data_IF_062582627042
#
_entry.id   IF_062582627042
#
_cell.length_a   1.000
_cell.length_b   1.000
_cell.length_c   1.000
_cell.angle_alpha   90.00
_cell.angle_beta   90.00
_cell.angle_gamma   90.00
#
_symmetry.space_group_name_H-M   'P 1'
#
loop_
_entity.id
_entity.type
_entity.pdbx_description
1 polymer ?
#
# COMPACT_ATOMS: atom_id res chain seq x y z
N UNK A 1 10.78 -11.16 14.04
CA UNK A 1 10.87 -11.70 15.29
C UNK A 1 12.28 -11.27 15.69
N UNK A 2 12.50 -10.39 16.83
CA UNK A 2 13.95 -10.35 17.46
C UNK A 2 14.51 -11.81 18.66
N UNK A 3 15.69 -12.35 18.05
CA UNK A 3 16.02 -13.32 18.68
C UNK A 3 16.25 -13.07 20.28
N UNK A 4 16.18 -14.29 21.15
CA UNK A 4 15.89 -14.01 22.33
C UNK A 4 17.41 -13.72 22.88
N UNK A 5 18.51 -13.55 22.16
CA UNK A 5 19.47 -13.06 23.00
C UNK A 5 20.18 -11.72 22.47
N UNK A 6 19.31 -11.30 21.64
CA UNK A 6 18.87 -9.41 21.46
C UNK A 6 18.16 -9.35 22.23
N UNK A 7 17.40 -9.84 22.63
CA UNK A 7 15.77 -9.04 23.68
C UNK A 7 16.23 -8.71 24.71
N UNK A 8 17.22 -10.64 25.77
CA UNK A 8 17.33 -10.16 26.85
C UNK A 8 18.86 -9.15 27.25
N UNK A 9 19.12 -8.32 26.29
CA UNK A 9 19.87 -7.27 26.41
C UNK A 9 19.98 -5.43 25.90
N UNK A 10 17.98 -5.70 26.20
CA UNK A 10 17.69 -4.75 25.19
C UNK A 10 16.53 -4.30 26.12
N UNK A 11 16.32 -2.87 26.40
CA UNK A 11 15.11 -2.36 26.99
C UNK A 11 13.76 -2.42 25.62
N UNK A 12 12.87 -2.92 25.87
CA UNK A 12 11.83 -2.99 25.27
C UNK A 12 11.13 -1.62 25.54
N UNK A 13 10.77 -0.66 24.40
CA UNK A 13 9.82 0.20 24.58
C UNK A 13 8.91 -0.25 23.56
N UNK A 14 7.84 -0.15 23.98
CA UNK A 14 6.23 -0.29 23.03
C UNK A 14 5.93 0.75 22.51
N UNK A 15 6.29 1.05 21.05
CA UNK A 15 5.37 1.98 20.49
C UNK A 15 3.68 1.40 20.64
N UNK A 16 2.56 2.79 20.89
CA UNK A 16 1.75 2.25 20.13
C UNK A 16 1.26 3.12 19.23
N UNK A 17 0.02 2.44 18.49
CA UNK A 17 -0.45 3.21 17.17
C UNK A 17 -0.96 4.31 17.71
N UNK A 18 -0.63 5.38 17.10
CA UNK A 18 -1.58 7.04 17.52
C UNK A 18 -3.50 6.64 17.24
N UNK A 19 -3.81 7.61 17.86
CA UNK A 19 -5.30 7.54 17.55
C UNK A 19 -5.31 8.67 16.30
N UNK A 20 -6.67 8.54 15.02
CA UNK A 20 -6.71 9.03 14.18
C UNK A 20 -6.21 10.70 14.52
N UNK A 21 -6.48 11.26 15.33
CA UNK A 21 -6.80 12.64 15.66
C UNK A 21 -5.28 13.46 15.94
N UNK A 22 -4.47 12.18 16.72
CA UNK A 22 -2.96 12.47 16.99
C UNK A 22 -2.26 13.15 16.17
N UNK A 23 -2.66 12.04 14.54
CA UNK A 23 -1.86 11.91 13.44
C UNK A 23 -2.56 12.95 12.81
N UNK A 24 -3.57 13.69 12.25
CA UNK A 24 -4.18 14.90 12.22
C UNK A 24 -3.35 15.92 12.59
N UNK A 25 -3.49 15.95 13.77
CA UNK A 25 -2.91 17.39 14.99
C UNK A 25 -1.50 16.99 14.50
N UNK A 26 -0.85 16.41 14.05
CA UNK A 26 0.83 16.22 13.88
C UNK A 26 1.23 16.71 11.90
N UNK A 27 -0.22 16.12 11.16
CA UNK A 27 -0.32 16.74 9.84
C UNK A 27 -0.31 18.35 9.94
N UNK A 28 -1.12 18.80 10.84
CA UNK A 28 -1.56 20.13 10.57
C UNK A 28 -0.35 21.03 11.53
N UNK A 29 0.26 20.74 12.11
CA UNK A 29 1.39 21.51 13.13
C UNK A 29 2.65 21.45 11.96
N UNK A 30 3.18 19.98 11.63
CA UNK A 30 4.15 19.87 11.43
C UNK A 30 4.27 20.08 9.61
N UNK A 31 3.20 19.77 9.00
CA UNK A 31 2.95 20.00 8.01
C UNK A 31 1.66 20.76 6.93
N UNK A 32 1.24 21.60 7.88
CA UNK A 32 0.61 23.04 7.57
C UNK A 32 -0.51 22.47 6.56
N UNK A 33 -1.10 21.34 6.82
CA UNK A 33 -2.45 20.63 6.26
C UNK A 33 -3.83 20.79 6.51
N UNK A 34 -4.51 21.35 6.23
CA UNK A 34 -5.91 21.18 6.44
C UNK A 34 -6.50 20.63 7.22
N UNK A 35 -7.20 21.21 8.17
CA UNK A 35 -8.21 20.28 9.32
C UNK A 35 -8.56 19.11 8.58
N UNK A 36 -9.75 19.49 7.53
CA UNK A 36 -10.18 18.44 7.31
C UNK A 36 -9.42 17.25 6.42
N UNK A 37 -8.52 18.01 5.33
CA UNK A 37 -7.58 16.89 4.67
C UNK A 37 -6.59 16.15 5.36
N UNK A 38 -6.17 16.68 6.79
CA UNK A 38 -5.43 15.80 7.44
C UNK A 38 -6.54 14.82 8.56
N UNK A 39 -7.29 15.29 8.76
CA UNK A 39 -8.48 13.97 9.28
C UNK A 39 -8.51 13.26 8.47
N UNK A 40 -8.67 13.08 7.55
CA UNK A 40 -9.13 11.86 5.83
C UNK A 40 -7.96 11.57 5.78
N UNK A 41 -6.90 12.38 5.96
CA UNK A 41 -5.07 11.49 5.12
C UNK A 41 -5.03 10.44 6.36
N UNK A 42 -5.39 11.04 7.69
CA UNK A 42 -4.90 10.16 9.33
C UNK A 42 -6.22 9.05 9.15
N UNK A 43 -7.29 9.07 8.49
CA UNK A 43 -8.36 7.91 8.97
C UNK A 43 -8.12 7.09 7.57
N UNK A 44 -7.50 7.61 6.62
CA UNK A 44 -7.48 6.59 5.07
C UNK A 44 -6.07 5.96 5.12
N UNK A 45 -5.19 6.17 5.98
CA UNK A 45 -4.15 5.74 6.40
C UNK A 45 -3.74 5.03 7.36
N UNK A 46 -5.12 4.71 8.15
CA UNK A 46 -5.43 3.96 9.65
C UNK A 46 -4.04 4.03 10.63
N UNK A 47 -4.20 5.65 10.58
CA UNK A 47 -2.80 5.99 11.57
C UNK A 47 -1.54 5.61 11.22
N UNK A 48 -1.27 5.45 9.92
CA UNK A 48 0.07 5.44 9.51
C UNK A 48 0.99 6.48 9.06
N UNK A 49 1.49 7.33 9.68
CA UNK A 49 1.91 8.61 9.84
C UNK A 49 2.65 9.15 8.62
N UNK A 50 3.63 8.10 7.97
CA UNK A 50 4.00 8.12 6.67
C UNK A 50 3.30 8.47 5.68
N UNK A 51 2.00 7.40 5.17
CA UNK A 51 1.26 6.96 4.63
C UNK A 51 0.02 8.51 4.28
N UNK A 52 -0.01 8.96 5.67
CA UNK A 52 -1.10 9.85 6.41
C UNK A 52 -0.71 11.26 5.50
N UNK A 53 0.93 11.48 5.49
CA UNK A 53 1.27 12.80 5.01
C UNK A 53 1.40 12.76 3.64
N UNK A 54 1.40 11.39 2.89
CA UNK A 54 1.31 11.26 1.47
C UNK A 54 0.47 11.70 0.79
N UNK A 55 -0.84 10.66 1.41
CA UNK A 55 -2.23 11.06 1.10
C UNK A 55 -2.92 12.34 1.34
N UNK A 56 -2.20 13.23 2.19
CA UNK A 56 -2.58 14.61 2.55
C UNK A 56 -2.07 15.71 1.35
N UNK A 57 -1.12 15.17 0.77
CA UNK A 57 -0.08 16.06 -0.59
C UNK A 57 -0.03 15.38 -1.48
N UNK A 58 -0.40 14.45 -2.20
CA UNK A 58 -0.21 13.82 -3.09
C UNK A 58 -1.78 13.08 -3.62
N UNK A 59 -2.22 14.05 -4.48
CA UNK A 59 -3.47 13.65 -4.91
C UNK A 59 -3.45 12.74 -6.09
N UNK A 60 -2.30 12.04 -6.84
CA UNK A 60 -2.61 11.19 -7.54
C UNK A 60 -2.14 9.67 -6.44
N UNK A 61 -2.01 10.22 -5.27
CA UNK A 61 -2.00 8.69 -4.53
C UNK A 61 -3.46 8.62 -3.89
N UNK A 62 -4.04 9.66 -3.58
CA UNK A 62 -6.17 9.60 -3.05
C UNK A 62 -6.91 9.15 -4.36
N UNK A 63 -6.23 9.56 -5.65
CA UNK A 63 -6.87 8.80 -6.87
C UNK A 63 -6.86 7.57 -6.76
N UNK A 64 -5.31 6.85 -6.55
CA UNK A 64 -5.17 5.61 -7.03
C UNK A 64 -5.87 4.51 -5.16
N UNK A 65 -5.61 5.33 -4.73
CA UNK A 65 -6.49 4.44 -3.25
C UNK A 65 -8.14 4.11 -3.70
N UNK A 66 -8.64 5.78 -3.87
CA UNK A 66 -10.39 5.44 -4.60
C UNK A 66 -10.11 4.70 -5.66
N UNK A 67 -9.15 4.41 -6.79
CA UNK A 67 -9.39 3.24 -7.53
C UNK A 67 -9.46 1.67 -6.89
N UNK A 68 -8.49 1.55 -5.96
CA UNK A 68 -8.41 0.22 -5.41
C UNK A 68 -9.72 0.02 -4.65
N UNK A 69 -10.09 1.10 -3.83
CA UNK A 69 -11.67 0.94 -3.24
C UNK A 69 -12.65 0.26 -4.27
N UNK A 70 -12.66 1.23 -5.17
CA UNK A 70 -13.50 1.32 -6.45
C UNK A 70 -13.53 -0.18 -6.92
N UNK A 71 -12.51 -1.37 -6.90
CA UNK A 71 -12.33 -2.26 -7.21
C UNK A 71 -13.22 -3.53 -6.64
N UNK A 72 -13.38 -3.19 -5.15
CA UNK A 72 -14.10 -4.40 -4.62
C UNK A 72 -15.85 -4.58 -4.94
N UNK A 73 -16.12 -3.78 -5.32
CA UNK A 73 -18.14 -3.50 -5.79
C UNK A 73 -17.68 -3.98 -7.55
N UNK A 74 -16.66 -4.72 -8.39
CA UNK A 74 -16.53 -4.42 -9.44
C UNK A 74 -16.48 -6.33 -10.35
N UNK A 75 -15.97 -6.89 -9.12
CA UNK A 75 -15.32 -8.59 -9.43
C UNK A 75 -16.97 -9.37 -9.64
N UNK A 76 -17.66 -9.28 -10.51
CA UNK A 76 -18.49 -10.37 -10.80
C UNK A 76 -18.24 -11.25 -11.27
N UNK A 77 -17.67 -11.31 -12.06
CA UNK A 77 -16.80 -12.79 -12.95
C UNK A 77 -15.11 -12.86 -13.01
N UNK A 78 -15.26 -14.14 -13.64
CA UNK A 78 -13.50 -14.50 -13.59
C UNK A 78 -12.70 -13.05 -14.72
N UNK A 79 -13.26 -12.99 -15.51
CA UNK A 79 -12.74 -11.49 -16.19
C UNK A 79 -12.25 -9.92 -15.43
N UNK A 80 -13.03 -10.13 -14.34
CA UNK A 80 -13.23 -8.82 -13.80
C UNK A 80 -12.29 -8.98 -12.77
N UNK A 81 -11.77 -10.09 -12.40
CA UNK A 81 -11.08 -10.52 -11.23
C UNK A 81 -9.56 -10.90 -11.88
N UNK A 82 -9.84 -10.61 -12.96
CA UNK A 82 -8.00 -10.68 -13.16
C UNK A 82 -7.52 -9.31 -14.09
N UNK A 83 -8.51 -8.81 -14.51
CA UNK A 83 -8.45 -7.17 -14.59
C UNK A 83 -8.13 -6.29 -13.55
N UNK A 84 -8.93 -6.68 -12.51
CA UNK A 84 -8.68 -6.08 -10.92
C UNK A 84 -7.66 -6.46 -10.64
N UNK A 85 -6.85 -7.60 -11.01
CA UNK A 85 -5.79 -8.06 -10.36
C UNK A 85 -4.52 -7.37 -11.31
N UNK A 86 -4.43 -7.19 -12.69
CA UNK A 86 -3.98 -6.19 -13.62
C UNK A 86 -3.88 -5.04 -13.18
N UNK A 87 -5.05 -4.52 -13.00
CA UNK A 87 -4.76 -3.31 -12.48
C UNK A 87 -3.86 -2.45 -11.09
N UNK A 88 -4.33 -3.77 -10.47
CA UNK A 88 -4.04 -3.75 -9.16
C UNK A 88 -2.12 -3.24 -8.91
N UNK A 89 -1.42 -4.23 -10.26
CA UNK A 89 -0.47 -4.61 -10.04
C UNK A 89 0.34 -3.14 -10.84
N UNK A 90 -0.24 -2.97 -12.32
CA UNK A 90 -0.01 -1.63 -13.17
C UNK A 90 0.14 -0.40 -12.02
N UNK A 91 -0.93 -0.30 -11.39
CA UNK A 91 -1.02 0.78 -10.22
C UNK A 91 -0.10 0.97 -9.18
N UNK A 92 0.88 -0.30 -8.53
CA UNK A 92 1.56 -0.38 -7.76
C UNK A 92 3.30 -0.13 -8.81
N UNK A 93 3.29 -0.68 -9.93
CA UNK A 93 4.74 -0.94 -11.20
C UNK A 93 4.28 1.10 -10.91
N UNK A 94 3.07 2.01 -11.39
CA UNK A 94 3.49 2.99 -11.88
C UNK A 94 3.82 4.01 -10.51
N UNK A 95 3.62 3.58 -9.10
CA UNK A 95 4.01 4.47 -8.13
C UNK A 95 5.64 4.22 -7.88
N UNK A 96 5.56 2.69 -8.40
CA UNK A 96 7.04 2.46 -7.57
C UNK A 96 8.36 3.39 -8.64
N UNK A 97 7.88 3.38 -10.01
CA UNK A 97 8.37 4.14 -10.92
C UNK A 97 8.52 5.26 -10.72
N UNK A 98 8.06 6.08 -10.28
CA UNK A 98 7.57 7.33 -9.67
C UNK A 98 8.46 8.27 -8.94
N UNK A 99 8.47 7.08 -8.00
CA UNK A 99 9.02 7.25 -6.93
C UNK A 99 10.92 7.61 -6.61
N UNK A 100 11.17 6.81 -7.45
CA UNK A 100 12.79 6.24 -7.43
C UNK A 100 13.78 7.23 -8.58
N UNK A 101 13.06 7.34 -9.64
CA UNK A 101 14.25 7.80 -10.78
C UNK A 101 14.63 9.35 -10.71
N UNK A 102 13.83 10.77 -10.09
CA UNK A 102 14.72 11.34 -9.79
C UNK A 102 16.29 11.37 -8.81
N UNK A 103 15.42 10.43 -7.47
CA UNK A 103 16.57 10.17 -6.53
C UNK A 103 17.72 9.38 -6.89
N UNK A 104 17.22 8.26 -7.95
CA UNK A 104 18.53 7.72 -7.88
C UNK A 104 19.28 8.15 -9.01
N UNK A 105 19.23 8.87 -10.06
CA UNK A 105 19.61 9.70 -10.97
C UNK A 105 20.83 10.83 -9.82
N UNK A 106 20.05 11.40 -8.95
CA UNK A 106 20.72 12.51 -7.79
C UNK A 106 22.16 11.65 -7.05
N UNK A 107 21.70 10.14 -6.71
CA UNK A 107 22.84 9.24 -5.91
C UNK A 107 23.84 9.09 -7.20
N UNK A 108 23.35 8.59 -7.94
CA UNK A 108 24.32 8.34 -9.14
C UNK A 108 25.06 9.54 -8.94
N UNK A 109 24.84 10.97 -9.93
CA UNK A 109 25.57 12.07 -9.82
C UNK A 109 26.39 12.27 -8.82
N UNK A 110 25.95 12.06 -7.50
CA UNK A 110 26.64 12.31 -6.25
C UNK A 110 27.59 11.31 -6.08
N UNK A 111 28.02 10.25 -6.17
CA UNK A 111 28.52 8.92 -6.16
C UNK A 111 29.53 9.17 -7.81
N UNK A 112 29.20 9.52 -8.78
CA UNK A 112 30.07 10.13 -9.65
C UNK A 112 31.53 11.55 -9.14
N UNK A 113 30.28 12.35 -8.79
CA UNK A 113 31.55 13.48 -8.03
C UNK A 113 32.33 13.30 -7.14
N UNK A 114 31.97 12.47 -5.83
CA UNK A 114 33.13 11.59 -5.07
C UNK A 114 34.13 10.81 -5.63
N UNK A 115 33.76 10.44 -6.76
CA UNK A 115 34.59 9.17 -7.05
C UNK A 115 35.52 10.28 -7.86
N UNK A 116 35.52 11.38 -8.07
CA UNK A 116 36.01 12.07 -9.66
C UNK A 116 36.17 11.62 -10.55
N UNK A 117 35.32 10.99 -11.05
CA UNK A 117 34.60 10.14 -12.28
C UNK A 117 34.36 11.40 -13.43
N UNK A 118 34.84 11.37 -14.65
CA UNK A 118 34.41 11.92 -15.89
C UNK A 118 33.33 11.41 -16.75
N UNK A 119 32.25 12.31 -16.20
CA UNK A 119 30.76 12.18 -17.16
C UNK A 119 31.12 11.89 -18.23
N UNK A 120 31.65 12.43 -19.21
CA UNK A 120 32.27 12.33 -20.65
C UNK A 120 32.75 11.30 -21.00
N UNK A 121 33.24 10.55 -20.44
CA UNK A 121 33.99 9.48 -20.19
C UNK A 121 33.94 8.64 -21.00
N UNK A 122 33.64 7.61 -21.93
CA UNK A 122 33.00 7.14 -22.43
C UNK A 122 32.89 5.47 -21.64
N UNK A 123 33.92 5.08 -21.53
CA UNK A 123 34.25 4.38 -20.46
C UNK A 123 34.89 4.58 -19.19
N UNK A 124 34.35 4.47 -17.73
CA UNK A 124 34.94 4.54 -16.61
C UNK A 124 35.84 3.59 -16.13
N UNK A 125 36.70 3.89 -14.83
CA UNK A 125 37.87 2.89 -14.69
C UNK A 125 36.88 2.02 -14.06
N UNK A 126 37.84 0.56 -13.96
CA UNK A 126 37.32 -0.76 -13.44
C UNK A 126 36.40 -0.62 -11.62
N UNK A 127 37.15 0.36 -11.04
CA UNK A 127 36.87 0.63 -9.94
C UNK A 127 35.88 1.54 -9.31
N UNK A 128 35.31 2.48 -10.68
CA UNK A 128 34.01 3.02 -10.97
C UNK A 128 33.12 2.42 -10.66
N UNK A 129 33.04 1.65 -11.96
CA UNK A 129 32.34 0.56 -12.33
C UNK A 129 31.94 -0.25 -11.41
N UNK A 130 32.46 -0.74 -10.52
CA UNK A 130 32.12 -1.99 -9.71
C UNK A 130 31.42 -0.99 -8.43
N UNK A 131 31.70 0.03 -8.43
CA UNK A 131 30.69 1.11 -7.59
C UNK A 131 29.52 1.18 -7.99
N UNK A 132 29.46 2.10 -9.37
CA UNK A 132 27.97 2.15 -9.70
C UNK A 132 26.87 0.91 -9.75
N UNK A 133 27.77 -0.40 -11.06
CA UNK A 133 26.95 -1.60 -10.34
C UNK A 133 26.65 -1.93 -9.15
N UNK A 134 27.20 -1.71 -7.93
CA UNK A 134 27.11 -2.00 -6.71
C UNK A 134 25.46 -0.82 -6.45
N UNK A 135 25.70 0.51 -6.41
CA UNK A 135 24.81 1.09 -6.32
C UNK A 135 23.61 0.87 -6.99
N UNK A 136 23.74 0.93 -8.83
CA UNK A 136 22.40 0.22 -9.16
C UNK A 136 21.74 -0.77 -8.65
N UNK A 137 22.19 -1.74 -8.46
CA UNK A 137 21.77 -3.25 -7.93
C UNK A 137 21.19 -3.02 -6.52
N UNK A 138 21.64 -1.75 -5.46
CA UNK A 138 20.94 -1.58 -4.26
C UNK A 138 19.04 -0.86 -4.42
N UNK A 139 19.88 0.38 -5.77
CA UNK A 139 18.46 0.87 -6.02
C UNK A 139 17.31 -0.36 -6.66
N UNK A 140 17.98 -1.19 -7.40
CA UNK A 140 16.90 -2.55 -7.61
C UNK A 140 16.39 -2.90 -6.56
N UNK A 141 17.16 -3.53 -5.69
CA UNK A 141 16.47 -3.78 -4.28
C UNK A 141 15.38 -3.28 -3.61
N UNK A 142 15.86 -1.66 -3.39
CA UNK A 142 14.90 -0.80 -3.10
C UNK A 142 14.03 -0.30 -4.13
N UNK A 143 13.70 -0.66 -4.87
CA UNK A 143 12.74 -0.30 -5.86
C UNK A 143 11.62 -1.69 -6.03
N UNK A 144 12.25 -2.95 -5.73
CA UNK A 144 11.19 -3.77 -5.45
C UNK A 144 10.60 -4.00 -3.73
N UNK A 145 11.44 -3.45 -3.30
CA UNK A 145 10.54 -3.50 -1.73
C UNK A 145 9.88 -2.53 -1.88
N UNK A 146 10.21 -0.97 -2.49
CA UNK A 146 9.17 -0.36 -2.59
C UNK A 146 8.17 -0.70 -2.83
N UNK A 147 7.92 -1.25 -4.45
CA UNK A 147 7.08 -1.99 -5.34
C UNK A 147 6.03 -2.88 -4.40
N UNK A 148 6.52 -4.18 -3.78
CA UNK A 148 5.73 -4.91 -2.44
C UNK A 148 5.02 -4.22 -1.34
N UNK A 149 5.75 -2.90 -0.71
CA UNK A 149 5.06 -2.28 0.19
C UNK A 149 3.96 -1.23 -0.74
N UNK A 150 3.78 -1.14 -2.14
CA UNK A 150 2.58 -0.34 -2.70
C UNK A 150 2.02 -1.07 -2.82
N UNK A 151 1.98 -2.51 -2.97
CA UNK A 151 0.92 -3.30 -3.08
C UNK A 151 0.52 -3.59 -1.70
N UNK A 152 1.09 -4.17 -0.76
CA UNK A 152 0.59 -4.46 0.44
C UNK A 152 -0.19 -3.15 0.90
N UNK A 153 0.00 -1.83 0.50
CA UNK A 153 -0.49 -0.44 0.59
C UNK A 153 -1.98 -0.76 0.82
N UNK A 154 -2.26 -0.90 -1.17
CA UNK A 154 -3.79 -1.43 -1.57
C UNK A 154 -4.26 -2.65 -1.48
N UNK A 155 -3.62 -3.38 -0.91
CA UNK A 155 -4.21 -4.77 -0.35
C UNK A 155 -5.18 -4.52 1.12
N UNK A 156 -3.84 -3.44 2.10
CA UNK A 156 -5.04 -2.44 3.47
C UNK A 156 -6.29 -1.98 3.29
N UNK A 157 -5.43 -1.04 2.14
CA UNK A 157 -6.83 -0.28 1.56
C UNK A 157 -8.19 -1.09 1.07
N UNK A 158 -7.94 -2.28 -0.06
CA UNK A 158 -8.90 -2.90 0.14
C UNK A 158 -9.38 -3.82 1.13
N UNK A 159 -9.22 -4.68 2.30
CA UNK A 159 -9.47 -4.84 3.56
C UNK A 159 -10.32 -3.88 4.17
N UNK A 160 -9.80 -2.53 4.28
CA UNK A 160 -10.41 -1.97 5.33
C UNK A 160 -12.11 -1.73 4.27
N UNK A 161 -12.64 -1.94 3.38
CA UNK A 161 -13.71 -1.60 2.90
C UNK A 161 -14.45 -2.61 3.08
N UNK A 162 -14.09 -4.44 3.23
CA UNK A 162 -14.60 -4.98 3.70
C UNK A 162 -15.04 -5.19 5.18
N UNK A 163 -13.70 -4.24 5.94
CA UNK A 163 -13.73 -4.44 7.60
C UNK A 163 -15.01 -3.68 7.67
N UNK A 164 -15.45 -2.51 6.96
CA UNK A 164 -16.20 -1.47 7.12
C UNK A 164 -17.47 -2.09 6.85
N UNK A 165 -17.45 -2.72 5.76
CA UNK A 165 -19.02 -3.33 5.52
C UNK A 165 -19.15 -4.09 7.13
N UNK A 166 -18.39 -5.04 7.32
CA UNK A 166 -18.97 -6.13 8.13
C UNK A 166 -19.14 -4.99 9.74
N UNK A 167 -18.74 -4.07 10.03
CA UNK A 167 -18.97 -3.25 10.73
C UNK A 167 -19.95 -2.73 11.03
N UNK A 168 -20.48 -1.99 9.51
CA UNK A 168 -22.16 -1.46 9.34
C UNK A 168 -23.24 -2.80 9.02
N UNK A 169 -22.48 -3.65 8.85
CA UNK A 169 -23.83 -5.30 9.00
C UNK A 169 -24.16 -5.60 10.63
N UNK A 170 -22.88 -5.66 10.89
CA UNK A 170 -22.61 -5.43 12.89
C UNK A 170 -23.33 -4.82 13.50
N UNK A 171 -23.55 -3.84 13.03
CA UNK A 171 -24.21 -2.24 13.83
C UNK A 171 -23.48 -2.04 15.36
N UNK A 172 -21.96 -2.16 14.44
CA UNK A 172 -21.18 -1.69 15.54
C UNK A 172 -20.61 -0.37 15.74
N UNK A 173 -20.61 0.71 17.01
CA UNK A 173 -20.07 1.55 17.12
C UNK A 173 -18.79 1.95 16.91
N UNK A 174 -17.87 1.48 15.92
CA UNK A 174 -16.70 1.68 15.74
C UNK A 174 -17.03 2.88 14.33
N UNK A 175 -15.91 3.44 14.34
CA UNK A 175 -15.42 4.63 13.21
C UNK A 175 -15.08 3.81 11.72
N UNK A 176 -15.74 4.05 10.68
CA UNK A 176 -15.58 3.72 9.72
C UNK A 176 -13.91 4.47 9.08
N UNK A 177 -13.03 3.49 8.66
CA UNK A 177 -12.07 3.88 7.70
C UNK A 177 -12.25 5.06 6.50
N UNK A 178 -13.44 4.23 5.52
CA UNK A 178 -13.77 4.72 4.38
C UNK A 178 -15.14 5.93 4.35
N UNK A 179 -15.47 6.73 5.72
CA UNK A 179 -17.00 7.39 5.44
C UNK A 179 -16.81 7.69 3.90
N UNK A 180 -15.68 8.53 3.25
CA UNK A 180 -15.89 8.95 1.58
C UNK A 180 -16.15 7.65 0.41
N UNK A 181 -16.28 6.33 1.19
CA UNK A 181 -16.75 5.38 -0.19
C UNK A 181 -17.91 4.58 0.64
N UNK A 182 -18.74 5.35 1.46
CA UNK A 182 -19.67 5.13 2.61
C UNK A 182 -21.13 4.26 1.40
N UNK A 183 -21.12 4.64 0.25
CA UNK A 183 -22.17 4.03 -0.84
C UNK A 183 -21.38 2.93 -1.41
N UNK A 184 -20.13 2.80 -1.35
CA UNK A 184 -19.52 1.04 -1.51
C UNK A 184 -19.92 0.23 -0.39
N UNK A 185 -19.08 0.74 0.72
CA UNK A 185 -19.49 0.01 1.93
C UNK A 185 -21.02 -0.81 1.96
N UNK A 186 -21.49 0.29 1.70
CA UNK A 186 -23.28 -0.04 1.61
C UNK A 186 -23.52 -1.12 0.84
N UNK A 187 -22.60 -1.11 -0.51
CA UNK A 187 -23.36 -1.97 -1.41
C UNK A 187 -22.70 -3.27 -1.31
N UNK A 188 -21.33 -3.49 -0.79
CA UNK A 188 -20.94 -4.83 -0.04
C UNK A 188 -22.01 -5.45 0.69
N UNK A 189 -21.78 -4.66 1.60
CA UNK A 189 -22.82 -4.85 3.24
C UNK A 189 -24.22 -5.84 2.97
N UNK A 190 -24.67 -5.20 1.84
CA UNK A 190 -25.67 -5.46 1.41
C UNK A 190 -25.64 -6.82 0.15
N UNK A 191 -24.64 -7.27 -0.40
CA UNK A 191 -24.41 -8.18 -0.91
C UNK A 191 -23.39 -9.42 -0.21
N UNK A 192 -22.63 -9.34 0.64
CA UNK A 192 -21.72 -10.12 1.37
C UNK A 192 -22.57 -10.37 2.57
N UNK A 193 -22.73 -12.20 3.54
CA UNK A 193 -22.75 -12.23 4.29
C UNK A 193 -21.84 -11.96 5.37
N UNK A 194 -21.82 -11.50 6.41
CA UNK A 194 -20.70 -11.19 7.77
C UNK A 194 -19.67 -12.23 7.41
N UNK A 195 -19.78 -13.55 7.42
CA UNK A 195 -18.98 -14.48 7.11
C UNK A 195 -18.49 -14.86 5.59
N UNK A 196 -18.77 -14.38 4.49
CA UNK A 196 -18.63 -13.71 3.70
C UNK A 196 -17.08 -12.73 3.42
N UNK A 197 -18.10 -11.80 4.26
CA UNK A 197 -16.73 -10.59 4.24
C UNK A 197 -15.05 -11.03 5.02
N UNK A 198 -16.07 -11.92 6.05
CA UNK A 198 -14.41 -12.32 6.59
C UNK A 198 -13.88 -13.33 5.92
N UNK A 199 -14.29 -13.96 4.99
CA UNK A 199 -13.40 -14.74 3.89
C UNK A 199 -12.76 -13.87 3.14
N UNK A 200 -13.25 -12.64 2.54
CA UNK A 200 -12.57 -11.99 1.37
C UNK A 200 -11.90 -11.13 2.30
N UNK A 201 -11.78 -10.84 3.39
CA UNK A 201 -10.42 -10.29 4.33
C UNK A 201 -9.48 -11.49 4.66
N UNK A 202 -9.65 -12.57 4.78
CA UNK A 202 -8.91 -13.70 5.23
C UNK A 202 -8.27 -13.87 3.50
N UNK A 203 -9.00 -13.76 2.63
CA UNK A 203 -8.18 -14.28 0.85
C UNK A 203 -7.47 -13.01 0.73
N UNK A 204 -7.13 -11.67 1.38
CA UNK A 204 -6.20 -10.51 1.52
C UNK A 204 -5.57 -10.86 1.94
N UNK A 205 -5.39 -10.91 3.15
CA UNK A 205 -4.70 -11.67 3.97
C UNK A 205 -3.65 -12.63 3.61
N UNK A 206 -4.07 -13.71 3.09
CA UNK A 206 -3.18 -14.74 2.43
C UNK A 206 -2.58 -14.31 1.14
N UNK A 207 -2.83 -13.26 0.20
CA UNK A 207 -2.53 -12.66 -0.72
C UNK A 207 -0.84 -11.82 -0.09
N UNK A 208 -1.11 -11.30 1.08
CA UNK A 208 -0.30 -10.44 1.51
C UNK A 208 0.51 -11.20 2.10
N UNK A 209 0.37 -12.49 2.26
CA UNK A 209 1.26 -13.60 3.19
C UNK A 209 2.34 -14.25 1.95
N UNK A 210 1.54 -14.73 0.99
CA UNK A 210 1.90 -15.13 -0.80
C UNK A 210 3.16 -14.35 -1.18
N UNK A 211 2.89 -12.97 -0.91
CA UNK A 211 3.67 -12.09 -1.65
C UNK A 211 4.92 -11.78 -0.78
N UNK A 212 4.72 -11.40 0.76
CA UNK A 212 5.91 -11.69 1.54
C UNK A 212 6.71 -13.08 1.67
N UNK A 213 6.17 -14.37 1.30
CA UNK A 213 6.54 -15.49 1.15
C UNK A 213 7.92 -15.35 -0.66
N UNK A 214 7.54 -14.40 -1.37
CA UNK A 214 8.54 -14.21 -2.92
C UNK A 214 6.81 -14.77 -3.31
N UNK A 215 6.30 -15.18 -3.64
CA UNK A 215 5.39 -15.58 -4.56
C UNK A 215 5.04 -14.10 -5.64
N UNK A 216 5.16 -14.37 -6.91
CA UNK A 216 4.80 -13.17 -7.76
C UNK A 216 3.90 -12.10 -7.69
N UNK A 217 3.55 -11.48 -7.39
CA UNK A 217 2.72 -10.35 -6.74
C UNK A 217 1.50 -10.75 -7.85
N UNK A 218 1.30 -10.12 -9.08
CA UNK A 218 -0.03 -10.64 -10.45
C UNK A 218 -0.07 -12.13 -9.81
N UNK A 219 0.16 -13.26 -9.58
CA UNK A 219 0.06 -14.31 -9.35
C UNK A 219 -0.99 -14.28 -7.97
N UNK A 220 -0.60 -14.43 -7.35
CA UNK A 220 -1.27 -13.93 -5.94
C UNK A 220 -2.35 -12.92 -5.73
N UNK A 221 -2.39 -11.64 -6.16
CA UNK A 221 -3.76 -11.09 -6.34
C UNK A 221 -4.74 -11.43 -7.68
N UNK A 222 -4.31 -12.37 -8.70
CA UNK A 222 -5.55 -13.36 -9.44
C UNK A 222 -6.11 -13.87 -8.62
N UNK A 223 -5.08 -14.64 -7.74
CA UNK A 223 -6.37 -15.60 -6.53
C UNK A 223 -6.83 -15.57 -6.00
N UNK A 224 -6.21 -14.32 -5.07
CA UNK A 224 -7.45 -13.38 -4.21
C UNK A 224 -8.80 -13.06 -4.85
N UNK A 225 -8.41 -12.13 -6.02
CA UNK A 225 -9.31 -11.34 -6.63
C UNK A 225 -10.62 -12.50 -7.46
N UNK A 226 -9.82 -13.73 -7.52
CA UNK A 226 -11.35 -14.73 -8.02
C UNK A 226 -12.03 -15.37 -6.77
N UNK A 227 -11.14 -15.11 -5.23
CA UNK A 227 -12.21 -15.08 -3.87
C UNK A 227 -13.38 -14.27 -3.89
N UNK A 228 -12.85 -13.03 -4.04
CA UNK A 228 -13.41 -11.68 -4.17
C UNK A 228 -14.42 -11.45 -4.90
N UNK A 229 -15.20 -12.39 -5.71
CA UNK A 229 -16.06 -12.09 -6.43
C UNK A 229 -17.07 -12.07 -5.97
N UNK A 230 -17.93 -10.96 -6.22
CA UNK A 230 -19.61 -11.09 -5.64
C UNK A 230 -20.14 -11.99 -6.12
N UNK A 231 -20.79 -12.37 -4.91
CA UNK A 231 -22.11 -13.97 -5.23
C UNK A 231 -23.03 -13.49 -6.07
N UNK A 232 -23.11 -14.28 -7.22
CA UNK A 232 -24.12 -13.90 -8.61
C UNK A 232 -25.39 -14.45 -7.64
N UNK A 233 -25.94 -15.15 -6.46
CA UNK A 233 -27.14 -15.41 -6.31
C UNK A 233 -27.68 -14.63 -5.20
N UNK A 234 -27.85 -13.12 -5.80
CA UNK A 234 -29.01 -12.23 -4.99
C UNK A 234 -29.95 -12.00 -5.89
N UNK A 235 -31.17 -13.26 -6.32
CA UNK A 235 -31.68 -13.48 -7.14
C UNK A 235 -33.11 -11.93 -7.83
N UNK A 236 -32.51 -12.29 -8.87
CA UNK A 236 -34.35 -12.15 -9.82
C UNK A 236 -34.32 -13.51 -9.83
#
# INVERSE_FOLDING_TARGET
DVIVTIRSRSRHVRLRTPPVEAVADLLQRRDGVDPAMALYAARAAQSHVGLARRLARDEQARIRRRDVIAMATKIQGVGDAIGAAADLAQIADEESSASGAERDAAERARLMEILAADPTARTQPPHIRSQLAALEREQKMRATRYGRDVVDRALVDLTSVYRDALVLRLGSDVDLVNPDAIEKVRALGGVFTPEQLLAAMDAINEARDRINANVPPLLALEAMALQLRVPRDLGV
#
